data_IF_133769479838
#
_entry.id   IF_133769479838
#
_cell.length_a   1.000
_cell.length_b   1.000
_cell.length_c   1.000
_cell.angle_alpha   90.00
_cell.angle_beta   90.00
_cell.angle_gamma   90.00
#
_symmetry.space_group_name_H-M   'P 1'
#
loop_
_entity.id
_entity.type
_entity.pdbx_description
1 polymer ?
#
# COMPACT_ATOMS: atom_id res chain seq x y z
N UNK A 1 -2.27 -0.08 -4.57
CA UNK A 1 -3.14 -1.45 -4.18
C UNK A 1 -4.71 -1.25 -5.03
N UNK A 2 -5.02 -0.12 -6.22
CA UNK A 2 -5.60 -0.40 -7.32
C UNK A 2 -5.38 -1.36 -7.76
N UNK A 3 -4.00 -1.41 -8.41
CA UNK A 3 -3.56 -2.60 -9.22
C UNK A 3 -4.11 -3.89 -8.82
N UNK A 4 -2.87 -4.20 -7.55
CA UNK A 4 -3.46 -5.47 -6.79
C UNK A 4 -4.54 -5.61 -7.45
N UNK A 5 -5.24 -5.20 -6.28
CA UNK A 5 -6.84 -5.56 -6.44
C UNK A 5 -7.86 -5.62 -7.70
N UNK A 6 -7.48 -4.91 -8.42
CA UNK A 6 -7.65 -5.63 -10.06
C UNK A 6 -6.81 -6.78 -10.56
N UNK A 7 -5.94 -7.12 -10.62
CA UNK A 7 -5.29 -8.31 -10.90
C UNK A 7 -5.98 -9.05 -9.70
N UNK A 8 -6.19 -8.95 -8.63
CA UNK A 8 -6.97 -10.33 -7.89
C UNK A 8 -8.23 -10.26 -8.51
N UNK A 9 -8.66 -9.35 -8.71
CA UNK A 9 -9.92 -9.75 -9.40
C UNK A 9 -9.95 -10.58 -10.71
N UNK A 10 -9.41 -9.77 -11.37
CA UNK A 10 -8.89 -10.61 -12.66
C UNK A 10 -8.50 -12.18 -12.41
N UNK A 11 -7.57 -12.78 -11.23
CA UNK A 11 -7.48 -14.23 -10.57
C UNK A 11 -8.77 -15.38 -10.42
N UNK A 12 -9.38 -14.37 -9.75
CA UNK A 12 -11.05 -14.51 -8.97
C UNK A 12 -12.23 -14.97 -10.31
N UNK A 13 -11.87 -14.25 -11.25
CA UNK A 13 -12.78 -13.90 -12.39
C UNK A 13 -12.52 -14.75 -14.14
N UNK A 14 -10.69 -15.63 -13.84
CA UNK A 14 -10.32 -16.18 -15.40
C UNK A 14 -10.57 -18.05 -14.81
N UNK A 15 -11.07 -18.85 -15.52
CA UNK A 15 -11.50 -19.93 -15.38
C UNK A 15 -9.92 -20.98 -14.58
N UNK A 16 -10.68 -22.10 -14.13
CA UNK A 16 -11.29 -23.08 -14.58
C UNK A 16 -12.57 -23.43 -13.07
N UNK A 17 -12.48 -22.69 -11.96
CA UNK A 17 -13.11 -23.08 -10.72
C UNK A 17 -13.50 -21.26 -10.44
N UNK A 18 -14.47 -21.06 -10.18
CA UNK A 18 -15.35 -19.82 -9.87
C UNK A 18 -14.83 -19.45 -8.32
N UNK A 19 -15.04 -20.64 -7.55
CA UNK A 19 -14.89 -20.76 -6.30
C UNK A 19 -13.16 -21.01 -5.94
N UNK A 20 -13.10 -19.91 -5.18
CA UNK A 20 -11.63 -19.92 -4.27
C UNK A 20 -10.88 -21.27 -4.53
N UNK A 21 -9.43 -21.32 -4.80
CA UNK A 21 -8.24 -22.27 -4.69
C UNK A 21 -8.24 -23.34 -4.38
N UNK A 22 -9.21 -23.76 -3.24
CA UNK A 22 -9.06 -24.85 -2.68
C UNK A 22 -10.16 -25.87 -2.16
N UNK A 23 -11.26 -25.66 -2.93
CA UNK A 23 -11.92 -27.47 -2.98
C UNK A 23 -10.82 -28.21 -3.47
N UNK A 24 -10.89 -29.71 -1.83
CA UNK A 24 -9.97 -31.08 -2.27
C UNK A 24 -10.87 -31.39 -3.06
N UNK A 25 -10.37 -30.82 -4.59
CA UNK A 25 -10.65 -31.82 -5.84
C UNK A 25 -10.06 -32.72 -5.87
N UNK A 26 -10.35 -34.27 -5.84
CA UNK A 26 -8.71 -35.07 -6.45
C UNK A 26 -8.01 -35.40 -7.49
N UNK A 27 -8.85 -34.54 -8.17
CA UNK A 27 -8.30 -34.60 -10.16
C UNK A 27 -8.40 -33.30 -10.91
N UNK A 28 -8.39 -31.66 -9.65
CA UNK A 28 -8.68 -30.51 -10.85
C UNK A 28 -7.54 -29.52 -10.37
N UNK A 29 -6.36 -30.08 -10.63
CA UNK A 29 -5.45 -29.20 -10.74
C UNK A 29 -5.53 -28.42 -11.97
N UNK A 30 -6.19 -27.67 -12.18
CA UNK A 30 -6.52 -26.77 -13.45
C UNK A 30 -5.91 -25.52 -12.80
N UNK A 31 -4.72 -25.06 -13.62
CA UNK A 31 -3.82 -24.00 -12.96
C UNK A 31 -4.90 -23.16 -13.98
N UNK A 32 -4.75 -21.67 -13.48
CA UNK A 32 -5.20 -20.48 -13.86
C UNK A 32 -4.60 -20.19 -14.85
N UNK A 33 -4.97 -19.09 -16.10
CA UNK A 33 -5.06 -19.15 -17.20
C UNK A 33 -3.17 -17.91 -17.05
N UNK A 34 -3.39 -17.70 -15.58
CA UNK A 34 -2.69 -16.04 -15.34
C UNK A 34 -1.76 -16.36 -15.24
N UNK A 35 -0.79 -15.50 -15.96
CA UNK A 35 0.53 -15.86 -15.55
C UNK A 35 1.06 -14.86 -14.01
N UNK A 36 2.14 -15.23 -13.17
CA UNK A 36 2.43 -14.21 -12.04
C UNK A 36 3.20 -12.94 -12.64
N UNK A 37 3.17 -13.01 -13.47
CA UNK A 37 3.46 -11.81 -14.57
C UNK A 37 3.29 -10.70 -13.91
N UNK A 38 1.69 -10.56 -14.18
CA UNK A 38 1.05 -9.59 -13.72
C UNK A 38 0.92 -9.06 -12.32
N UNK A 39 1.73 -9.90 -11.39
CA UNK A 39 2.35 -9.02 -10.09
C UNK A 39 3.45 -8.35 -10.12
N UNK A 40 4.03 -8.37 -11.29
CA UNK A 40 5.13 -7.44 -11.21
C UNK A 40 5.03 -5.83 -10.91
N UNK A 41 4.34 -5.37 -11.84
CA UNK A 41 3.97 -4.06 -11.56
C UNK A 41 3.27 -3.41 -10.55
N UNK A 42 2.60 -3.95 -9.60
CA UNK A 42 2.46 -3.54 -7.99
C UNK A 42 3.85 -3.73 -7.32
N UNK A 43 4.69 -4.61 -7.40
CA UNK A 43 5.68 -4.55 -6.56
C UNK A 43 6.74 -3.93 -6.74
N UNK A 44 6.85 -3.01 -8.33
CA UNK A 44 7.38 -1.80 -9.11
C UNK A 44 7.08 -0.89 -8.24
N UNK A 45 5.55 -0.28 -8.16
CA UNK A 45 4.86 0.63 -8.47
C UNK A 45 5.24 0.96 -6.28
N UNK A 46 4.86 0.07 -5.72
CA UNK A 46 5.30 -0.16 -4.17
C UNK A 46 6.89 0.72 -3.83
N UNK A 47 7.51 -0.42 -4.58
CA UNK A 47 8.69 -0.05 -4.01
C UNK A 47 9.39 1.55 -4.53
N UNK A 48 9.01 2.12 -5.76
CA UNK A 48 9.06 3.32 -6.39
C UNK A 48 8.19 4.49 -5.34
N UNK A 49 7.10 4.17 -4.91
CA UNK A 49 6.31 5.08 -3.65
C UNK A 49 6.97 5.52 -3.13
N UNK A 50 7.77 4.33 -2.09
CA UNK A 50 8.60 3.80 -0.46
C UNK A 50 9.81 4.90 -0.90
N UNK A 51 10.39 4.82 -1.68
CA UNK A 51 11.47 5.49 -2.22
C UNK A 51 11.69 6.86 -2.06
N UNK A 52 10.75 7.94 -2.98
CA UNK A 52 10.36 8.59 -2.90
C UNK A 52 9.64 9.23 -1.59
N UNK A 53 8.85 8.51 -0.91
CA UNK A 53 8.43 9.14 0.20
C UNK A 53 9.65 9.05 1.48
N UNK A 54 10.12 8.08 1.41
CA UNK A 54 11.27 7.92 2.47
C UNK A 54 12.20 8.85 2.46
N UNK A 55 12.98 8.94 1.46
CA UNK A 55 13.67 10.41 1.17
C UNK A 55 13.57 11.30 1.27
N UNK A 56 12.01 11.75 0.62
CA UNK A 56 11.86 13.00 0.91
C UNK A 56 11.47 13.83 1.98
N UNK A 57 10.49 12.71 2.71
CA UNK A 57 10.00 12.56 3.86
C UNK A 57 11.06 12.80 5.07
N UNK A 58 12.64 12.20 5.06
CA UNK A 58 13.56 12.66 5.88
C UNK A 58 14.24 13.42 5.81
N UNK A 59 14.46 14.35 4.54
CA UNK A 59 15.00 15.14 4.16
C UNK A 59 14.20 16.93 4.72
N UNK A 60 12.94 16.16 4.30
CA UNK A 60 12.08 17.68 4.74
C UNK A 60 11.96 17.58 6.49
N UNK A 61 11.97 16.48 7.32
CA UNK A 61 11.59 16.41 8.63
C UNK A 61 13.33 17.26 9.04
N UNK A 62 14.37 16.32 8.84
CA UNK A 62 15.39 17.42 8.82
C UNK A 62 15.49 18.64 8.82
N UNK A 63 15.34 19.33 7.69
CA UNK A 63 15.42 20.39 6.99
C UNK A 63 14.59 21.20 7.88
N UNK A 64 13.34 21.29 8.54
CA UNK A 64 12.57 21.55 9.79
C UNK A 64 12.77 21.37 10.90
N UNK A 65 13.70 20.56 11.38
CA UNK A 65 13.74 20.06 12.70
C UNK A 65 15.12 21.10 13.54
N UNK A 66 14.95 21.46 14.61
CA UNK A 66 15.91 22.60 15.54
C UNK A 66 16.86 21.58 15.79
N UNK A 67 18.05 22.58 15.44
CA UNK A 67 19.67 21.46 15.64
C UNK A 67 20.06 20.46 16.84
N UNK A 68 19.55 21.03 17.77
CA UNK A 68 19.68 20.28 19.10
C UNK A 68 18.30 18.61 19.05
N UNK A 69 17.42 18.28 18.18
CA UNK A 69 16.14 17.74 17.97
C UNK A 69 16.23 16.74 17.06
N UNK A 70 17.08 16.82 16.44
CA UNK A 70 17.27 16.24 15.22
C UNK A 70 17.13 14.42 15.05
N UNK A 71 17.59 14.23 16.26
CA UNK A 71 17.80 12.26 16.59
C UNK A 71 16.09 12.31 16.90
N UNK A 72 15.39 12.67 17.33
CA UNK A 72 13.86 12.88 17.95
C UNK A 72 13.27 12.72 16.83
N UNK A 73 13.02 13.41 15.83
CA UNK A 73 12.67 14.07 14.69
C UNK A 73 12.12 12.27 13.90
N UNK A 74 13.64 12.19 13.38
CA UNK A 74 13.90 10.77 13.25
C UNK A 74 13.58 9.58 13.52
N UNK A 75 13.52 9.21 15.16
CA UNK A 75 12.85 8.54 15.78
C UNK A 75 11.15 8.34 15.65
N UNK A 76 10.85 9.89 15.79
CA UNK A 76 9.15 9.81 15.03
C UNK A 76 9.02 9.05 14.00
N UNK A 77 9.87 9.87 12.73
CA UNK A 77 9.55 8.79 11.47
C UNK A 77 9.48 7.44 11.23
N UNK A 78 10.85 6.97 12.00
CA UNK A 78 10.59 5.35 12.37
C UNK A 78 9.91 4.72 13.47
N UNK A 79 8.95 5.21 13.98
CA UNK A 79 8.01 5.52 15.03
C UNK A 79 6.53 5.13 14.00
N UNK A 80 6.47 6.05 13.08
CA UNK A 80 5.20 5.82 12.03
C UNK A 80 5.70 4.40 11.07
N UNK A 81 6.66 4.08 10.67
CA UNK A 81 7.09 2.79 10.49
C UNK A 81 7.05 1.82 10.86
N UNK A 82 6.97 1.55 12.35
CA UNK A 82 6.77 0.70 13.44
C UNK A 82 5.10 0.41 13.18
N UNK A 83 4.33 1.60 13.55
CA UNK A 83 2.92 1.77 13.91
C UNK A 83 2.16 1.42 12.22
N UNK A 84 2.71 1.13 11.01
CA UNK A 84 2.70 0.54 10.19
C UNK A 84 2.90 -1.02 10.27
N UNK A 85 4.29 -1.16 10.34
CA UNK A 85 4.08 -2.92 10.37
C UNK A 85 3.13 -2.88 11.62
N UNK A 86 2.90 -2.82 12.59
CA UNK A 86 1.87 -3.10 13.81
C UNK A 86 0.49 -3.58 12.69
N UNK A 87 -0.12 -2.38 12.05
CA UNK A 87 -1.43 -2.30 11.85
C UNK A 87 -1.21 -3.06 10.87
N UNK A 88 -0.74 -3.50 9.76
CA UNK A 88 0.23 -5.16 9.03
C UNK A 88 -0.57 -6.06 9.75
N UNK A 89 0.49 -6.53 10.79
CA UNK A 89 -0.29 -7.66 11.81
C UNK A 89 -1.40 -7.31 12.24
N UNK A 90 -2.37 -6.53 12.14
CA UNK A 90 -3.99 -6.51 12.65
C UNK A 90 -4.48 -7.18 11.35
N UNK A 91 -4.19 -6.62 10.20
CA UNK A 91 -4.99 -6.73 8.77
C UNK A 91 -4.64 -8.60 8.28
N UNK A 92 -3.88 -9.29 8.98
CA UNK A 92 -3.20 -10.73 8.91
C UNK A 92 -4.83 -11.67 8.58
N UNK A 93 -5.94 -11.57 9.70
CA UNK A 93 -7.28 -12.23 10.14
C UNK A 93 -8.02 -11.82 8.47
N UNK A 94 -7.71 -10.81 7.79
CA UNK A 94 -8.64 -10.53 6.53
C UNK A 94 -7.79 -10.71 5.59
N UNK A 95 -6.98 -11.36 5.21
CA UNK A 95 -6.15 -12.08 4.24
C UNK A 95 -6.60 -13.68 4.08
N UNK A 96 -7.62 -13.76 3.83
CA UNK A 96 -8.39 -15.06 3.63
C UNK A 96 -9.09 -15.12 2.65
N UNK A 97 -8.86 -15.82 1.96
CA UNK A 97 -10.21 -16.41 0.33
C UNK A 97 -11.59 -16.25 0.85
N UNK A 98 -12.66 -15.89 0.20
CA UNK A 98 -12.25 -14.70 -0.76
C UNK A 98 -12.37 -13.11 -0.75
N UNK A 99 -11.99 -13.20 1.20
CA UNK A 99 -12.33 -11.58 1.55
C UNK A 99 -10.82 -10.99 1.30
N UNK A 100 -9.79 -11.33 0.74
CA UNK A 100 -8.95 -10.96 -0.01
C UNK A 100 -8.81 -9.66 -0.73
N UNK A 101 -9.56 -9.36 -1.98
CA UNK A 101 -10.23 -8.98 -2.66
C UNK A 101 -10.74 -7.26 -1.98
N UNK A 102 -11.65 -7.65 -0.77
CA UNK A 102 -12.11 -6.61 -0.40
C UNK A 102 -11.19 -5.79 0.44
N UNK A 103 -9.88 -6.40 1.13
CA UNK A 103 -9.03 -6.05 1.70
C UNK A 103 -8.34 -4.76 0.67
N UNK A 104 -7.36 -5.60 -0.58
CA UNK A 104 -7.21 -4.64 -1.23
C UNK A 104 -8.53 -3.44 -1.99
N UNK A 105 -9.42 -3.59 -1.88
CA UNK A 105 -10.02 -2.89 -2.52
C UNK A 105 -10.43 -1.12 -1.12
N UNK A 106 -10.70 -1.91 0.05
CA UNK A 106 -10.49 -1.29 0.92
C UNK A 106 -9.14 -0.26 1.65
N UNK A 107 -8.56 -0.84 1.55
CA UNK A 107 -6.82 -0.29 1.54
C UNK A 107 -6.82 0.65 0.48
N UNK A 108 -7.28 0.33 -0.84
CA UNK A 108 -6.94 1.48 -1.92
C UNK A 108 -7.87 2.30 -1.74
N UNK A 109 -9.00 2.48 -1.73
CA UNK A 109 -10.11 3.35 -1.16
C UNK A 109 -9.44 4.57 0.18
N UNK A 110 -9.04 3.63 1.23
CA UNK A 110 -8.36 4.66 2.34
C UNK A 110 -6.89 5.39 1.87
N UNK A 111 -6.52 5.02 1.42
CA UNK A 111 -5.07 5.28 0.86
C UNK A 111 -5.41 6.58 -0.37
N UNK A 112 -6.21 6.49 -1.14
CA UNK A 112 -6.95 7.29 -1.95
C UNK A 112 -7.54 8.36 -1.14
N UNK A 113 -8.43 8.40 -0.33
CA UNK A 113 -8.70 9.29 0.88
C UNK A 113 -7.83 9.96 1.28
N UNK A 114 -6.45 9.05 2.11
CA UNK A 114 -5.75 10.01 3.08
C UNK A 114 -4.61 10.96 2.05
N UNK A 115 -4.67 10.58 0.36
CA UNK A 115 -3.74 10.78 -0.68
C UNK A 115 -4.82 12.42 -0.74
N UNK A 116 -5.91 12.41 -1.28
CA UNK A 116 -6.48 13.65 -1.11
C UNK A 116 -6.57 15.02 0.19
N UNK A 117 -6.92 14.00 1.16
CA UNK A 117 -6.64 14.91 2.27
C UNK A 117 -5.45 15.65 2.57
N UNK A 118 -4.37 14.73 2.21
CA UNK A 118 -2.84 15.48 2.53
C UNK A 118 -2.93 16.68 1.69
N UNK A 119 -3.33 16.10 0.28
CA UNK A 119 -2.85 17.32 -1.07
C UNK A 119 -4.04 18.43 -0.28
N UNK A 120 -4.77 18.64 0.04
CA UNK A 120 -5.77 19.10 0.29
C UNK A 120 -5.15 20.05 1.36
N UNK A 121 -4.47 19.95 2.69
CA UNK A 121 -4.20 20.12 3.91
C UNK A 121 -3.02 21.25 3.00
N UNK A 122 -1.83 20.22 2.65
CA UNK A 122 -0.63 20.99 2.85
C UNK A 122 -0.57 21.93 0.84
N UNK A 123 -1.39 21.68 0.43
CA UNK A 123 -1.83 22.77 -0.50
C UNK A 123 -1.82 24.31 0.04
N UNK A 124 -2.12 24.42 0.81
CA UNK A 124 -2.32 25.76 1.35
C UNK A 124 -1.10 26.23 2.02
N UNK A 125 -0.22 25.29 2.34
CA UNK A 125 1.22 25.61 3.29
C UNK A 125 2.24 25.48 2.16
N UNK A 126 2.74 24.75 0.85
CA UNK A 126 2.86 25.20 -0.34
C UNK A 126 2.75 26.54 -0.98
N UNK A 127 1.45 27.04 -0.81
CA UNK A 127 1.60 28.27 -1.52
C UNK A 127 2.43 29.40 -0.76
N UNK A 128 2.37 29.21 1.24
CA UNK A 128 2.81 30.32 1.76
C UNK A 128 4.44 30.35 1.38
N UNK A 129 4.83 28.62 0.99
CA UNK A 129 6.45 28.80 1.23
C UNK A 129 6.97 29.37 0.04
N UNK A 130 5.64 29.36 -1.20
CA UNK A 130 5.80 29.47 -2.91
C UNK A 130 6.06 31.31 -3.04
N UNK A 131 5.68 31.54 -2.04
CA UNK A 131 5.52 33.40 -1.72
C UNK A 131 6.33 33.96 -1.21
N UNK A 132 7.63 33.39 -0.53
CA UNK A 132 8.76 33.54 0.30
C UNK A 132 9.94 33.77 -1.11
#
# INVERSE_FOLDING_TARGET
>A
MAWTAFVQHLIYSTGPNYDYTTKPCHECQKFNNITVAWQIPSYFFIGVSEVFAAITGLEYAYTKAPASMKSVVVSFFLLTTAIGSALSFAFLPLAIDPKLLWMYVSLAVVTFIMATLFFLCFRNEQKKEAEI
#
